data_IF_367588957429
#
_entry.id   IF_367588957429
#
_cell.length_a   1.000
_cell.length_b   1.000
_cell.length_c   1.000
_cell.angle_alpha   90.00
_cell.angle_beta   90.00
_cell.angle_gamma   90.00
#
_symmetry.space_group_name_H-M   'P 1'
#
loop_
_entity.id
_entity.type
_entity.pdbx_description
1 polymer ?
#
# COMPACT_ATOMS: atom_id res chain seq x y z
N UNK A 1 -10.31 -1.84 25.48
CA UNK A 1 -10.72 -1.06 24.40
C UNK A 1 -10.09 -1.97 23.09
N UNK A 2 -11.43 -1.77 22.42
CA UNK A 2 -10.78 -2.85 21.04
C UNK A 2 -10.64 -1.91 20.26
N UNK A 3 -9.89 -1.20 19.10
CA UNK A 3 -9.40 -0.18 18.22
C UNK A 3 -10.18 -1.56 17.24
N UNK A 4 -10.79 -0.85 16.34
CA UNK A 4 -11.19 -1.57 14.91
C UNK A 4 -10.20 -0.55 14.18
N UNK A 5 -9.45 -1.72 13.40
CA UNK A 5 -8.70 -1.09 11.91
C UNK A 5 -9.36 -1.11 11.07
N UNK A 6 -9.34 -0.37 10.01
CA UNK A 6 -10.24 -0.19 8.11
C UNK A 6 -9.17 0.45 7.41
N UNK A 7 -8.16 0.85 7.71
CA UNK A 7 -7.47 1.56 6.81
C UNK A 7 -6.01 1.18 7.19
N UNK A 8 -5.11 0.88 5.91
CA UNK A 8 -3.38 0.36 6.14
C UNK A 8 -3.00 0.84 5.09
N UNK A 9 -2.15 1.87 5.43
CA UNK A 9 -0.69 2.68 4.57
C UNK A 9 0.29 1.71 4.54
N UNK A 10 0.82 0.97 3.05
CA UNK A 10 1.97 0.48 3.39
C UNK A 10 2.79 1.59 2.77
N UNK A 11 4.31 2.13 3.03
CA UNK A 11 5.08 3.02 2.43
C UNK A 11 6.40 2.03 2.24
N UNK A 12 6.38 1.56 0.59
CA UNK A 12 7.04 0.97 -0.05
C UNK A 12 6.55 0.14 -0.92
N UNK A 13 6.32 -0.33 -2.17
CA UNK A 13 5.63 -1.09 -2.89
C UNK A 13 6.69 -2.16 -3.63
N UNK A 14 8.02 -2.42 -3.38
CA UNK A 14 8.79 -3.53 -3.25
C UNK A 14 7.57 -5.03 -2.47
N UNK A 15 9.38 -5.91 -2.51
CA UNK A 15 8.51 -6.96 -2.88
C UNK A 15 7.33 -7.52 -1.31
N UNK A 16 8.31 -6.94 0.19
CA UNK A 16 8.35 -7.31 0.96
C UNK A 16 6.43 -6.23 1.21
N UNK A 17 6.72 -4.87 0.75
CA UNK A 17 5.62 -4.11 0.60
C UNK A 17 4.12 -4.19 0.21
N UNK A 18 4.53 -4.96 -1.15
CA UNK A 18 3.02 -5.48 -2.15
C UNK A 18 2.84 -6.82 -1.02
N UNK A 19 3.48 -7.91 -0.34
CA UNK A 19 3.44 -8.71 0.34
C UNK A 19 2.09 -8.51 1.34
N UNK A 20 2.48 -7.35 1.96
CA UNK A 20 2.18 -6.80 2.94
C UNK A 20 0.57 -6.53 2.62
N UNK A 21 1.02 -5.83 1.15
CA UNK A 21 -0.55 -4.87 0.89
C UNK A 21 -1.42 -5.63 0.43
N UNK A 22 -1.41 -7.10 -0.01
CA UNK A 22 -2.01 -8.27 -0.40
C UNK A 22 -2.56 -8.88 0.61
N UNK A 23 -1.76 -8.88 1.68
CA UNK A 23 -2.59 -9.41 3.07
C UNK A 23 -3.47 -8.90 3.59
N UNK A 24 -3.12 -7.31 3.49
CA UNK A 24 -4.37 -6.75 3.93
C UNK A 24 -5.39 -6.56 3.42
N UNK A 25 -5.45 -6.45 1.58
CA UNK A 25 -6.49 -6.33 1.05
C UNK A 25 -7.27 -7.60 0.78
N UNK A 26 -6.61 -9.14 1.42
CA UNK A 26 -7.42 -10.18 1.87
C UNK A 26 -8.16 -10.26 2.77
N UNK A 27 -7.93 -9.01 3.56
CA UNK A 27 -8.37 -9.00 5.32
C UNK A 27 -9.44 -8.65 5.00
N UNK A 28 -9.82 -7.50 3.80
CA UNK A 28 -10.96 -6.93 3.76
C UNK A 28 -10.55 -5.49 4.52
N UNK A 29 -9.33 -4.90 4.19
CA UNK A 29 -9.10 -3.34 4.47
C UNK A 29 -8.81 -2.49 3.40
N UNK A 30 -8.99 -1.70 4.08
CA UNK A 30 -8.71 -0.37 2.86
C UNK A 30 -7.46 -0.40 2.61
N UNK A 31 -6.41 -0.42 1.64
CA UNK A 31 -5.01 -0.48 1.60
C UNK A 31 -4.83 0.64 0.22
N UNK A 32 -3.82 1.62 0.91
CA UNK A 32 -2.92 2.77 0.16
C UNK A 32 -1.69 2.43 -0.03
N UNK A 33 -0.93 2.03 -0.29
CA UNK A 33 0.72 1.96 -1.42
C UNK A 33 0.70 3.61 -1.75
N UNK A 34 2.46 3.72 -1.46
CA UNK A 34 2.92 4.88 -1.33
C UNK A 34 4.28 4.27 -1.41
N UNK A 35 4.62 4.89 -3.07
CA UNK A 35 6.37 4.39 -3.35
C UNK A 35 6.71 5.63 -3.65
N UNK A 36 8.16 6.21 -3.69
CA UNK A 36 8.77 7.45 -4.01
C UNK A 36 9.37 6.99 -4.93
N UNK A 37 9.56 5.74 -5.27
CA UNK A 37 9.93 4.98 -7.12
C UNK A 37 8.83 4.02 -7.93
N UNK A 38 7.81 5.46 -8.93
CA UNK A 38 7.07 5.09 -9.28
C UNK A 38 7.95 3.82 -10.49
N UNK A 39 8.58 3.74 -10.69
CA UNK A 39 9.54 3.22 -11.67
C UNK A 39 10.72 3.51 -11.58
N UNK A 40 12.08 2.88 -11.54
CA UNK A 40 12.91 2.64 -11.88
C UNK A 40 13.45 3.52 -13.12
N UNK A 41 12.64 4.63 -13.69
CA UNK A 41 12.64 5.59 -14.72
C UNK A 41 11.25 6.96 -14.65
N UNK A 42 10.72 7.04 -13.80
CA UNK A 42 9.48 8.22 -13.82
C UNK A 42 11.18 9.07 -13.16
N UNK A 43 10.87 10.53 -13.64
CA UNK A 43 11.95 11.62 -13.03
C UNK A 43 11.60 12.59 -12.67
N UNK A 44 10.22 11.95 -11.23
CA UNK A 44 10.32 13.08 -10.27
C UNK A 44 8.27 12.73 -9.45
N UNK A 45 8.20 11.31 -9.60
CA UNK A 45 6.66 10.88 -8.98
C UNK A 45 6.66 10.03 -7.82
N UNK A 46 6.41 10.39 -6.70
CA UNK A 46 5.98 9.05 -6.05
C UNK A 46 4.40 8.80 -6.33
N UNK A 47 4.17 7.39 -6.32
CA UNK A 47 3.14 7.03 -6.49
C UNK A 47 2.38 6.74 -5.78
N UNK A 48 1.22 6.97 -5.19
CA UNK A 48 0.08 6.47 -4.54
C UNK A 48 -0.94 5.73 -4.76
N UNK A 49 -1.31 4.42 -5.05
CA UNK A 49 -2.13 4.00 -5.52
C UNK A 49 -3.33 3.22 -4.19
N UNK A 50 -4.45 3.67 -4.34
CA UNK A 50 -5.69 2.82 -3.05
C UNK A 50 -5.99 1.64 -4.07
N UNK A 51 -6.09 0.64 -3.36
CA UNK A 51 -6.44 -0.75 -4.05
C UNK A 51 -7.96 -1.45 -2.87
N UNK A 52 -8.87 -0.98 -3.26
CA UNK A 52 -10.40 -1.48 -2.42
C UNK A 52 -10.82 -2.57 -3.21
N UNK A 53 -11.52 -3.67 -2.16
CA UNK A 53 -11.67 -4.69 -3.06
C UNK A 53 -13.47 -4.69 -2.54
#
# INVERSE_FOLDING_TARGET
MNTTISKVTCVGAGLIGAGWAAHFMRAGLDVTVYDVSAERGAPDGCQITRAAY
#
